data_IF_532220682209
#
_entry.id   IF_532220682209
#
_cell.length_a   1.000
_cell.length_b   1.000
_cell.length_c   1.000
_cell.angle_alpha   90.00
_cell.angle_beta   90.00
_cell.angle_gamma   90.00
#
_symmetry.space_group_name_H-M   'P 1'
#
loop_
_entity.id
_entity.type
_entity.pdbx_description
1 polymer ?
#
# COMPACT_ATOMS: atom_id res chain seq x y z
N UNK A 1 -9.01 23.77 -2.13
CA UNK A 1 -8.00 22.54 -1.38
C UNK A 1 -8.22 21.26 -1.53
N UNK A 2 -7.57 20.77 -2.21
CA UNK A 2 -7.56 19.59 -2.71
C UNK A 2 -6.96 18.46 -1.41
N UNK A 3 -8.04 17.34 -1.03
CA UNK A 3 -8.05 16.77 0.40
C UNK A 3 -7.96 15.21 -0.44
N UNK A 4 -7.28 14.27 0.51
CA UNK A 4 -7.52 13.28 0.61
C UNK A 4 -8.73 12.36 0.98
N UNK A 5 -9.58 11.55 0.21
CA UNK A 5 -10.68 11.38 0.77
C UNK A 5 -11.33 9.81 0.83
N UNK A 6 -10.51 8.89 -0.21
CA UNK A 6 -10.98 8.03 -0.18
C UNK A 6 -9.68 6.70 -0.48
N UNK A 7 -9.81 5.33 -0.34
CA UNK A 7 -8.11 4.94 -0.57
C UNK A 7 -8.89 3.43 -1.39
N UNK A 8 -8.11 3.03 -2.78
CA UNK A 8 -8.89 1.66 -2.79
C UNK A 8 -7.27 0.77 -3.02
N UNK A 9 -7.41 -0.30 -2.18
CA UNK A 9 -6.51 -1.60 -1.94
C UNK A 9 -7.18 -2.13 -2.57
N UNK A 10 -5.99 -3.03 -3.63
CA UNK A 10 -6.51 -4.37 -4.67
C UNK A 10 -5.28 -5.23 -4.11
N UNK A 11 -5.72 -6.56 -3.76
CA UNK A 11 -4.86 -7.51 -3.92
C UNK A 11 -4.76 -8.33 -5.17
N UNK A 12 -3.42 -8.36 -5.90
CA UNK A 12 -3.29 -8.88 -6.95
C UNK A 12 -2.57 -9.68 -7.33
N UNK A 13 -2.87 -10.83 -7.76
CA UNK A 13 -2.01 -12.11 -7.73
C UNK A 13 -1.93 -12.98 -9.52
N UNK A 14 -0.07 -12.87 -9.50
CA UNK A 14 -0.01 -13.56 -10.72
C UNK A 14 -0.06 -15.09 -11.09
N UNK A 15 -0.06 -15.81 -11.62
CA UNK A 15 -0.45 -17.31 -11.53
C UNK A 15 0.97 -17.64 -12.34
N UNK A 16 2.29 -17.29 -11.81
CA UNK A 16 3.95 -17.49 -11.84
C UNK A 16 3.90 -19.09 -11.25
N UNK A 17 3.16 -19.68 -10.64
CA UNK A 17 3.88 -20.92 -10.05
C UNK A 17 3.17 -21.74 -11.37
N UNK A 18 2.50 -21.88 -12.15
CA UNK A 18 2.35 -22.56 -12.96
C UNK A 18 3.36 -22.83 -14.27
N UNK A 19 4.55 -22.01 -13.89
CA UNK A 19 5.94 -22.57 -14.75
C UNK A 19 6.79 -22.52 -13.99
N UNK A 20 6.61 -22.18 -12.12
CA UNK A 20 7.64 -21.92 -11.66
C UNK A 20 8.33 -20.72 -11.68
N UNK A 21 8.03 -19.76 -12.81
CA UNK A 21 8.93 -18.56 -12.38
C UNK A 21 9.16 -17.68 -11.23
N UNK A 22 10.41 -17.64 -11.15
CA UNK A 22 10.91 -16.73 -10.16
C UNK A 22 10.93 -18.21 -8.58
N UNK A 23 10.45 -19.09 -8.77
CA UNK A 23 11.19 -20.38 -7.50
C UNK A 23 12.31 -20.38 -7.49
N UNK A 24 12.79 -20.61 -6.25
CA UNK A 24 14.08 -20.83 -5.74
C UNK A 24 13.86 -22.27 -4.17
N UNK A 25 15.03 -22.05 -3.12
CA UNK A 25 14.85 -23.09 -2.08
C UNK A 25 13.79 -23.11 -1.33
N UNK A 26 13.33 -21.74 -0.77
CA UNK A 26 12.25 -21.26 0.10
C UNK A 26 11.38 -21.38 -0.36
N UNK A 27 11.08 -20.44 -1.78
CA UNK A 27 9.86 -20.37 -2.42
C UNK A 27 9.64 -21.01 -3.83
N UNK A 28 9.15 -22.49 -3.45
CA UNK A 28 9.25 -23.21 -4.66
C UNK A 28 7.91 -23.22 -5.26
N UNK A 29 7.17 -22.65 -4.93
CA UNK A 29 5.42 -22.52 -5.56
C UNK A 29 5.02 -21.06 -5.72
N UNK A 30 5.70 -20.45 -5.53
CA UNK A 30 5.44 -18.67 -5.79
C UNK A 30 4.48 -18.30 -6.71
N UNK A 31 3.37 -17.91 -6.49
CA UNK A 31 2.32 -16.86 -7.18
C UNK A 31 3.14 -15.36 -7.02
N UNK A 32 3.38 -14.65 -7.68
CA UNK A 32 4.14 -13.30 -7.79
C UNK A 32 2.98 -12.77 -7.09
N UNK A 33 2.66 -11.49 -6.41
CA UNK A 33 1.64 -10.47 -5.93
C UNK A 33 1.95 -9.62 -5.78
N UNK A 34 1.03 -8.14 -6.17
CA UNK A 34 0.96 -7.25 -5.82
C UNK A 34 -0.34 -6.54 -4.73
N UNK A 35 0.28 -5.52 -3.73
CA UNK A 35 -1.23 -4.19 -3.56
C UNK A 35 -0.98 -3.47 -3.98
N UNK A 36 -1.78 -2.86 -4.59
CA UNK A 36 -2.10 -1.86 -5.50
C UNK A 36 -2.81 -0.58 -4.84
N UNK A 37 -2.07 0.17 -4.57
CA UNK A 37 -3.12 1.27 -3.71
C UNK A 37 -3.43 2.38 -4.88
N UNK A 38 -4.51 2.85 -4.74
CA UNK A 38 -5.03 4.42 -5.71
C UNK A 38 -5.49 5.25 -4.72
N UNK A 39 -5.07 6.53 -3.90
CA UNK A 39 -5.73 7.12 -3.04
C UNK A 39 -6.19 8.36 -4.26
N UNK A 40 -7.74 8.39 -3.39
CA UNK A 40 -8.24 9.39 -4.49
C UNK A 40 -8.69 10.89 -3.73
N UNK A 41 -8.91 11.69 -4.41
CA UNK A 41 -8.82 13.20 -3.94
C UNK A 41 -9.83 14.03 -4.21
N UNK A 42 -10.10 14.87 -3.38
CA UNK A 42 -11.49 15.91 -4.17
C UNK A 42 -11.80 16.26 -5.29
N UNK A 43 -10.28 16.34 -5.77
CA UNK A 43 -10.55 16.27 -7.00
C UNK A 43 -10.35 15.40 -8.15
N UNK A 44 -11.62 15.07 -8.84
CA UNK A 44 -12.02 13.84 -9.56
C UNK A 44 -10.96 13.74 -10.88
N UNK A 45 -10.04 14.05 -10.96
CA UNK A 45 -8.85 13.96 -12.34
C UNK A 45 -7.17 13.49 -11.56
N UNK A 46 -7.24 13.90 -10.31
CA UNK A 46 -6.23 13.56 -9.63
C UNK A 46 -6.49 12.50 -8.18
N UNK A 47 -5.49 11.74 -8.42
CA UNK A 47 -5.47 10.38 -7.94
C UNK A 47 -3.67 10.32 -7.40
N UNK A 48 -3.30 9.72 -6.32
CA UNK A 48 -2.30 9.11 -6.19
C UNK A 48 -2.34 7.44 -6.47
N UNK A 49 -1.12 6.94 -6.28
CA UNK A 49 -0.66 5.49 -6.93
C UNK A 49 0.52 4.86 -6.31
N UNK A 50 0.06 3.97 -5.70
CA UNK A 50 1.37 2.97 -5.22
C UNK A 50 1.23 1.89 -5.05
N UNK A 51 2.77 0.80 -5.20
CA UNK A 51 2.64 -0.63 -4.96
C UNK A 51 3.35 -1.26 -4.25
N UNK A 52 2.77 -2.69 -3.50
CA UNK A 52 4.23 -3.26 -2.87
C UNK A 52 3.98 -4.47 -3.43
N UNK A 53 5.44 -4.75 -3.55
CA UNK A 53 5.81 -6.60 -4.17
C UNK A 53 5.73 -7.30 -2.98
N UNK A 54 5.12 -8.47 -3.45
CA UNK A 54 5.44 -9.83 -2.55
C UNK A 54 5.36 -10.73 -3.02
N UNK A 55 5.14 -12.31 -2.96
CA UNK A 55 5.48 -13.43 -3.42
C UNK A 55 4.42 -14.47 -3.21
N UNK A 56 3.22 -13.95 -3.71
CA UNK A 56 2.16 -14.97 -2.69
C UNK A 56 1.97 -14.79 -1.56
N UNK A 57 2.79 -14.85 -0.70
CA UNK A 57 2.34 -15.05 0.71
C UNK A 57 2.36 -13.14 1.06
N UNK A 58 1.16 -12.98 2.40
CA UNK A 58 1.42 -12.08 3.00
C UNK A 58 0.99 -10.62 2.31
N UNK A 59 0.75 -11.06 1.13
CA UNK A 59 -0.04 -9.72 0.10
C UNK A 59 -1.62 -9.28 0.98
N UNK A 60 -1.88 -10.27 1.34
CA UNK A 60 -3.59 -9.48 2.34
C UNK A 60 -2.73 -8.88 3.94
N UNK A 61 -2.24 -8.95 4.26
CA UNK A 61 -1.55 -8.33 5.43
C UNK A 61 -1.05 -6.96 4.82
N UNK A 62 -0.21 -7.06 4.28
CA UNK A 62 -0.04 -5.83 3.48
C UNK A 62 -0.56 -4.76 3.11
N UNK A 63 -1.99 -5.16 2.37
CA UNK A 63 -3.00 -4.70 2.18
C UNK A 63 -3.57 -4.01 3.33
N UNK A 64 -3.80 -4.78 4.42
CA UNK A 64 -4.58 -4.30 5.89
C UNK A 64 -3.70 -3.64 6.34
N UNK A 65 -2.47 -3.53 6.50
CA UNK A 65 -1.33 -2.47 7.11
C UNK A 65 -1.66 -1.41 6.13
N UNK A 66 -2.14 -1.31 5.03
CA UNK A 66 -2.07 0.10 3.99
C UNK A 66 -3.43 0.29 4.93
N UNK A 67 -4.41 -0.11 4.95
CA UNK A 67 -5.99 -0.22 5.46
C UNK A 67 -6.14 1.05 6.71
N UNK A 68 -5.30 0.54 7.38
CA UNK A 68 -4.28 0.67 9.04
C UNK A 68 -4.04 1.88 8.99
N UNK A 69 -3.52 2.36 8.29
CA UNK A 69 -2.43 3.49 8.06
C UNK A 69 -3.42 4.51 7.19
N UNK A 70 -4.28 4.10 6.88
CA UNK A 70 -5.17 5.51 6.23
C UNK A 70 -5.69 6.57 7.09
N UNK A 71 -6.46 6.30 7.89
CA UNK A 71 -6.74 7.44 8.96
C UNK A 71 -5.85 8.43 9.27
N UNK A 72 -4.81 8.02 9.42
CA UNK A 72 -3.74 9.30 9.31
C UNK A 72 -3.98 10.52 8.59
N UNK A 73 -4.09 10.17 7.10
CA UNK A 73 -4.14 10.95 6.10
C UNK A 73 -5.23 11.33 5.35
N UNK A 74 -6.29 10.58 5.91
CA UNK A 74 -7.71 10.72 5.46
C UNK A 74 -8.21 12.30 5.72
N UNK A 75 -8.77 13.11 4.91
CA UNK A 75 -9.24 14.28 4.82
C UNK A 75 -7.74 15.64 4.87
N UNK A 76 -6.75 15.31 5.27
CA UNK A 76 -5.81 16.23 5.14
C UNK A 76 -5.78 16.79 3.34
N UNK A 77 -5.93 17.89 3.51
CA UNK A 77 -4.97 18.46 2.19
C UNK A 77 -3.71 18.01 1.96
N UNK A 78 -3.13 18.49 0.65
CA UNK A 78 -2.06 17.55 0.28
C UNK A 78 -0.82 18.81 0.80
N UNK A 79 -1.35 20.30 1.06
CA UNK A 79 -0.55 21.38 1.73
C UNK A 79 -0.25 20.65 2.96
N UNK A 80 -0.89 20.15 3.78
CA UNK A 80 -1.20 19.72 5.24
C UNK A 80 0.03 18.44 5.09
N UNK A 81 -0.30 17.70 4.35
CA UNK A 81 1.26 16.72 4.23
C UNK A 81 1.89 16.93 3.70
N UNK A 82 2.15 18.13 2.99
CA UNK A 82 3.98 18.40 2.11
C UNK A 82 4.26 18.89 3.42
N UNK A 83 3.79 19.93 4.40
CA UNK A 83 4.45 20.39 5.41
C UNK A 83 4.81 19.96 6.37
N UNK A 84 3.75 18.70 7.01
CA UNK A 84 3.57 17.72 7.97
C UNK A 84 4.53 16.26 7.83
N UNK A 85 5.25 16.24 6.67
CA UNK A 85 5.58 14.85 6.14
C UNK A 85 6.66 13.99 6.59
N UNK A 86 7.21 14.83 7.74
CA UNK A 86 8.15 14.12 8.82
C UNK A 86 6.71 13.60 10.04
N UNK A 87 6.06 14.47 10.57
CA UNK A 87 5.38 14.13 11.62
C UNK A 87 4.16 12.92 11.37
N UNK A 88 4.06 13.19 9.95
CA UNK A 88 3.10 11.84 9.29
C UNK A 88 3.70 10.13 9.22
N UNK A 89 4.97 10.63 8.34
CA UNK A 89 5.97 9.57 9.16
C UNK A 89 6.68 8.60 9.97
N UNK A 90 6.14 9.76 11.21
CA UNK A 90 6.51 8.90 12.39
C UNK A 90 5.63 8.54 12.99
N UNK A 91 4.26 9.27 12.29
CA UNK A 91 3.30 8.50 12.68
C UNK A 91 3.01 6.80 12.68
N UNK A 92 3.22 6.54 11.33
CA UNK A 92 3.36 5.01 10.78
C UNK A 92 4.64 4.48 11.14
N UNK A 93 6.11 5.07 11.22
CA UNK A 93 6.62 3.95 12.11
C UNK A 93 6.82 4.06 13.69
N UNK A 94 5.87 4.69 14.37
CA UNK A 94 6.03 4.96 15.65
C UNK A 94 5.45 3.17 15.88
N UNK A 95 4.03 2.70 15.07
CA UNK A 95 3.51 1.85 15.54
C UNK A 95 4.28 0.24 15.07
N UNK A 96 4.75 -0.03 16.52
CA UNK A 96 6.01 -0.94 16.84
C UNK A 96 5.55 -2.55 15.55
N UNK A 97 4.55 -2.77 15.40
CA UNK A 97 4.63 -4.11 14.65
C UNK A 97 3.91 -3.81 13.35
N UNK A 98 3.82 -2.80 12.80
CA UNK A 98 3.51 -2.57 11.31
C UNK A 98 4.84 -1.60 10.63
N UNK A 99 5.88 -0.85 11.37
CA UNK A 99 6.51 0.05 10.87
C UNK A 99 7.94 -0.95 9.54
N UNK A 100 7.96 -2.47 9.77
CA UNK A 100 8.43 -2.90 8.90
C UNK A 100 7.54 -3.34 7.48
#
# INVERSE_FOLDING_TARGET
MIKIINLDVKDVRFPTSKDLTGSDAIHTDPDYSATYVTIHTSENNLKGYGIAFTIGKGNDIVAECIKHFFPIFNGLTIEEIEKNIGKLWFQCVDHSQLRW
#
